data_IF_565217312226
#
_entry.id   IF_565217312226
#
_cell.length_a   1.000
_cell.length_b   1.000
_cell.length_c   1.000
_cell.angle_alpha   90.00
_cell.angle_beta   90.00
_cell.angle_gamma   90.00
#
_symmetry.space_group_name_H-M   'P 1'
#
loop_
_entity.id
_entity.type
_entity.pdbx_description
1 polymer ?
#
# COMPACT_ATOMS: atom_id res chain seq x y z
N UNK A 1 37.15 7.82 -16.98
CA UNK A 1 35.94 7.04 -16.21
C UNK A 1 35.65 5.52 -17.70
N UNK A 2 35.91 4.83 -17.29
CA UNK A 2 35.78 4.16 -18.21
C UNK A 2 33.93 3.46 -19.10
N UNK A 3 34.27 3.78 -20.27
CA UNK A 3 32.92 3.29 -20.86
C UNK A 3 32.10 2.34 -20.55
N UNK A 4 32.32 0.92 -20.32
CA UNK A 4 31.85 -0.01 -19.50
C UNK A 4 30.95 0.54 -18.16
N UNK A 5 31.75 1.37 -17.17
CA UNK A 5 31.34 1.74 -16.05
C UNK A 5 29.98 3.20 -15.92
N UNK A 6 30.25 3.69 -17.45
CA UNK A 6 28.82 4.40 -17.32
C UNK A 6 27.67 3.40 -18.13
N UNK A 7 27.80 2.72 -18.64
CA UNK A 7 26.93 1.68 -19.17
C UNK A 7 26.48 0.74 -17.86
N UNK A 8 27.18 0.50 -17.17
CA UNK A 8 26.54 -0.12 -15.70
C UNK A 8 25.99 0.80 -14.85
N UNK A 9 26.08 1.83 -14.58
CA UNK A 9 25.08 3.01 -14.44
C UNK A 9 24.48 3.23 -14.57
N UNK A 10 23.94 3.43 -15.71
CA UNK A 10 22.62 3.88 -16.78
C UNK A 10 21.73 2.55 -16.42
N UNK A 11 22.02 0.86 -16.37
CA UNK A 11 21.41 -0.56 -15.96
C UNK A 11 20.77 0.44 -14.59
N UNK A 12 22.08 0.61 -13.72
CA UNK A 12 21.27 0.47 -12.42
C UNK A 12 20.44 1.22 -12.25
N UNK A 13 20.22 2.52 -13.05
CA UNK A 13 19.71 4.11 -12.79
C UNK A 13 18.35 3.42 -13.47
N UNK A 14 18.60 3.03 -14.33
CA UNK A 14 16.99 2.55 -15.10
C UNK A 14 16.61 1.67 -14.31
N UNK A 15 17.12 0.61 -13.71
CA UNK A 15 16.69 -0.45 -13.01
C UNK A 15 15.87 0.18 -11.48
N UNK A 16 16.12 1.00 -10.98
CA UNK A 16 15.77 1.97 -9.89
C UNK A 16 14.26 2.73 -10.33
N UNK A 17 14.73 3.71 -11.49
CA UNK A 17 13.47 4.14 -12.54
C UNK A 17 12.11 3.49 -12.76
N UNK A 18 12.57 2.07 -12.60
CA UNK A 18 11.73 1.04 -13.26
C UNK A 18 10.47 0.29 -11.82
N UNK A 19 11.18 0.56 -10.97
CA UNK A 19 10.78 0.34 -9.34
C UNK A 19 9.94 1.38 -8.95
N UNK A 20 10.02 2.45 -9.15
CA UNK A 20 9.63 3.84 -8.69
C UNK A 20 8.76 4.30 -9.45
N UNK A 21 8.71 3.69 -11.05
CA UNK A 21 8.01 4.16 -12.49
C UNK A 21 6.66 3.25 -11.77
N UNK A 22 6.52 2.26 -11.52
CA UNK A 22 5.39 0.91 -11.14
C UNK A 22 4.74 1.34 -9.64
N UNK A 23 5.46 1.90 -8.60
CA UNK A 23 4.81 2.57 -7.82
C UNK A 23 4.16 3.36 -7.73
N UNK A 24 4.67 4.60 -9.11
CA UNK A 24 3.99 6.07 -9.09
C UNK A 24 3.09 5.87 -10.10
N UNK A 25 3.02 4.60 -11.58
CA UNK A 25 1.96 4.27 -12.00
C UNK A 25 0.59 4.09 -11.12
N UNK A 26 1.09 2.92 -10.26
CA UNK A 26 -0.19 2.50 -9.27
C UNK A 26 -0.86 3.59 -8.45
N UNK A 27 -0.02 4.71 -7.96
CA UNK A 27 -0.44 5.98 -7.21
C UNK A 27 -1.76 6.79 -8.30
N UNK A 28 -0.67 6.50 -9.31
CA UNK A 28 -1.42 7.95 -10.68
C UNK A 28 -2.63 6.92 -11.01
N UNK A 29 -2.70 5.75 -10.86
CA UNK A 29 -4.27 5.25 -11.10
C UNK A 29 -5.09 5.02 -10.24
N UNK A 30 -4.87 4.79 -9.05
CA UNK A 30 -5.77 5.17 -7.76
C UNK A 30 -6.31 6.48 -7.47
N UNK A 31 -5.24 7.32 -7.48
CA UNK A 31 -5.98 8.67 -7.51
C UNK A 31 -6.38 9.47 -8.13
N UNK A 32 -6.12 8.76 -9.89
CA UNK A 32 -6.79 9.10 -11.12
C UNK A 32 -8.12 9.07 -11.69
N UNK A 33 -8.26 7.62 -11.62
CA UNK A 33 -9.05 6.66 -11.97
C UNK A 33 -10.31 6.80 -11.25
N UNK A 34 -9.83 6.71 -9.63
CA UNK A 34 -11.24 6.47 -8.85
C UNK A 34 -11.10 7.94 -8.69
N UNK A 35 -11.27 9.10 -8.93
CA UNK A 35 -11.00 10.34 -8.19
C UNK A 35 -10.60 10.75 -6.48
N UNK A 36 -10.80 9.61 -5.89
CA UNK A 36 -10.65 9.88 -4.25
C UNK A 36 -9.38 9.66 -4.05
N UNK A 37 -8.50 10.64 -3.80
CA UNK A 37 -7.72 10.52 -2.90
C UNK A 37 -7.43 10.05 -1.42
N UNK A 38 -7.18 8.86 -1.56
CA UNK A 38 -7.47 8.03 -0.04
C UNK A 38 -5.93 8.48 0.85
N UNK A 39 -6.23 9.46 1.60
CA UNK A 39 -5.52 9.48 2.59
C UNK A 39 -4.66 8.46 3.88
N UNK A 40 -5.49 7.90 4.05
CA UNK A 40 -5.90 6.32 4.83
C UNK A 40 -4.35 4.81 4.37
N UNK A 41 -4.69 5.15 2.93
CA UNK A 41 -3.56 4.40 2.44
C UNK A 41 -2.42 3.57 2.81
N UNK A 42 -2.31 4.74 3.69
CA UNK A 42 -0.52 4.75 4.51
C UNK A 42 -0.88 3.83 5.38
N UNK A 43 -1.63 3.92 6.38
CA UNK A 43 -2.22 3.23 7.56
C UNK A 43 -2.66 2.05 7.19
N UNK A 44 -3.17 1.41 5.85
CA UNK A 44 -3.57 0.15 5.51
C UNK A 44 -2.08 -0.60 5.10
N UNK A 45 -1.17 0.26 4.90
CA UNK A 45 0.20 -0.02 4.52
C UNK A 45 1.00 -0.30 5.52
N UNK A 46 0.76 0.19 6.72
CA UNK A 46 1.35 0.16 8.34
C UNK A 46 0.93 -1.16 8.76
N UNK A 47 -0.45 -1.22 8.93
CA UNK A 47 -1.21 -2.67 9.46
C UNK A 47 -0.60 -3.88 8.57
N UNK A 48 -0.54 -3.61 7.27
CA UNK A 48 -0.19 -4.81 6.17
C UNK A 48 1.40 -5.49 6.61
N UNK A 49 2.58 -4.06 6.80
CA UNK A 49 3.72 -4.33 7.34
C UNK A 49 3.79 -4.80 8.50
N UNK A 50 3.47 -4.81 9.58
CA UNK A 50 2.96 -5.33 11.12
C UNK A 50 2.55 -6.71 11.32
N UNK A 51 1.36 -6.73 10.82
CA UNK A 51 1.25 -7.86 10.65
C UNK A 51 1.82 -8.92 9.96
N UNK A 52 2.76 -8.20 8.82
CA UNK A 52 3.51 -9.93 8.40
C UNK A 52 4.80 -9.91 9.26
N UNK A 53 5.49 -9.03 9.72
CA UNK A 53 6.16 -9.11 11.26
C UNK A 53 5.85 -9.92 12.29
N UNK A 54 4.22 -9.69 12.96
CA UNK A 54 3.88 -10.46 14.00
C UNK A 54 4.22 -11.93 13.47
N UNK A 55 3.54 -12.62 12.35
CA UNK A 55 3.47 -13.21 11.65
C UNK A 55 4.77 -14.21 11.72
N UNK A 56 5.63 -13.55 11.29
CA UNK A 56 7.08 -13.86 11.00
C UNK A 56 7.76 -14.11 12.54
N UNK A 57 7.33 -13.30 13.36
CA UNK A 57 7.94 -13.13 14.26
C UNK A 57 7.45 -14.87 15.37
N UNK A 58 6.00 -14.44 15.42
CA UNK A 58 5.42 -15.58 15.92
C UNK A 58 5.76 -17.07 15.82
N UNK A 59 5.32 -17.65 14.31
CA UNK A 59 6.05 -18.92 13.50
C UNK A 59 7.43 -18.91 13.63
N UNK A 60 8.37 -18.01 14.34
CA UNK A 60 9.86 -18.42 14.00
C UNK A 60 10.71 -17.72 12.51
N UNK A 61 11.92 -17.62 12.77
CA UNK A 61 12.51 -17.37 11.29
C UNK A 61 12.73 -18.76 10.50
N UNK A 62 11.73 -18.91 9.51
CA UNK A 62 11.61 -20.27 8.26
C UNK A 62 11.02 -19.82 6.98
N UNK A 63 11.54 -19.94 5.86
CA UNK A 63 11.09 -20.00 4.94
C UNK A 63 9.38 -20.06 4.94
N UNK A 64 8.65 -20.96 5.67
CA UNK A 64 7.96 -21.15 5.31
C UNK A 64 6.58 -19.66 6.33
N UNK A 65 7.23 -19.28 7.44
CA UNK A 65 6.98 -18.04 7.82
C UNK A 65 6.63 -17.08 7.18
N UNK A 66 7.66 -16.79 6.30
CA UNK A 66 8.05 -15.94 5.22
C UNK A 66 6.25 -16.68 4.40
N UNK A 67 6.60 -16.98 3.54
CA UNK A 67 5.62 -17.96 2.36
C UNK A 67 4.11 -17.25 3.22
N UNK A 68 4.05 -17.51 4.24
CA UNK A 68 2.64 -17.47 5.50
C UNK A 68 2.40 -15.63 5.60
N UNK A 69 3.47 -15.01 5.82
CA UNK A 69 3.39 -13.83 5.84
C UNK A 69 2.92 -12.88 4.91
N UNK A 70 3.66 -13.35 3.57
CA UNK A 70 3.47 -12.48 2.24
C UNK A 70 2.19 -12.48 2.31
N UNK A 71 1.47 -13.69 2.52
CA UNK A 71 0.06 -13.88 2.13
C UNK A 71 -0.87 -13.76 3.10
N UNK A 72 -0.83 -14.18 4.03
CA UNK A 72 -1.73 -13.75 5.08
C UNK A 72 -1.74 -12.19 5.03
N UNK A 73 -0.86 -11.85 5.59
CA UNK A 73 -1.25 -9.93 5.46
C UNK A 73 -1.37 -9.35 4.72
N UNK A 74 -1.98 -9.84 3.25
CA UNK A 74 -2.49 -8.60 2.36
C UNK A 74 -4.00 -9.53 1.78
N UNK A 75 -4.12 -10.40 2.25
CA UNK A 75 -5.13 -11.20 2.74
C UNK A 75 -6.60 -10.48 4.22
N UNK A 76 -5.69 -10.40 5.03
CA UNK A 76 -6.26 -9.82 6.16
C UNK A 76 -6.76 -7.93 6.19
N UNK A 77 -5.65 -7.44 5.26
CA UNK A 77 -5.60 -5.91 5.18
C UNK A 77 -6.67 -5.90 4.24
N UNK A 78 -7.17 -7.13 3.30
CA UNK A 78 -7.89 -6.56 2.12
C UNK A 78 -8.85 -7.06 2.87
N UNK A 79 -9.61 -7.62 3.73
CA UNK A 79 -10.61 -7.79 4.77
C UNK A 79 -11.23 -6.75 5.31
N UNK A 80 -10.15 -6.27 6.34
CA UNK A 80 -10.39 -5.24 7.16
C UNK A 80 -10.91 -4.22 6.08
N UNK A 81 -10.31 -4.10 4.29
CA UNK A 81 -10.04 -2.36 3.63
C UNK A 81 -12.15 -2.89 3.01
N UNK A 82 -11.95 -4.33 3.06
CA UNK A 82 -13.57 -4.58 2.36
C UNK A 82 -14.66 -4.07 3.84
N UNK A 83 -14.23 -4.65 4.85
CA UNK A 83 -15.46 -3.98 6.27
C UNK A 83 -15.43 -2.43 6.47
N UNK A 84 -14.25 -2.26 5.79
CA UNK A 84 -14.60 -0.53 6.11
C UNK A 84 -15.33 0.23 5.08
N UNK A 85 -15.14 -0.34 3.68
CA UNK A 85 -15.55 -0.08 2.54
C UNK A 85 -17.21 0.02 2.60
N UNK A 86 -17.66 -1.50 2.89
CA UNK A 86 -18.59 -1.75 3.00
C UNK A 86 -19.80 -0.47 4.55
N UNK A 87 -18.88 -0.85 5.39
CA UNK A 87 -19.07 -0.19 6.70
C UNK A 87 -19.36 1.39 5.96
N UNK A 88 -18.61 1.93 5.96
CA UNK A 88 -18.00 3.62 5.85
C UNK A 88 -18.42 4.53 4.68
N UNK A 89 -17.28 3.55 3.91
CA UNK A 89 -17.35 4.05 2.48
C UNK A 89 -19.13 4.21 1.50
N UNK A 90 -19.77 2.93 1.96
CA UNK A 90 -20.82 3.05 1.35
C UNK A 90 -21.79 3.89 1.55
N UNK A 91 -22.23 4.32 2.79
CA UNK A 91 -22.89 5.19 3.51
C UNK A 91 -22.55 6.67 3.37
N UNK A 92 -20.92 6.94 3.11
CA UNK A 92 -20.60 8.52 2.79
C UNK A 92 -20.66 8.44 1.13
N UNK A 93 -20.60 7.76 0.52
CA UNK A 93 -20.60 7.83 -1.08
C UNK A 93 -21.87 8.95 -1.97
N UNK A 94 -22.84 9.10 -0.97
CA UNK A 94 -23.80 9.70 -1.44
C UNK A 94 -24.25 11.24 -1.19
N UNK A 95 -22.77 11.24 -0.67
CA UNK A 95 -22.87 12.96 0.01
C UNK A 95 -21.66 13.53 -0.46
N UNK A 96 -21.36 14.43 -1.32
CA UNK A 96 -20.41 14.93 -1.61
C UNK A 96 -18.93 14.79 -1.21
N UNK A 97 -18.23 15.21 -2.30
CA UNK A 97 -16.49 14.42 -2.66
C UNK A 97 -15.65 14.85 -1.52
N UNK A 98 -15.87 16.19 -0.88
CA UNK A 98 -15.37 16.49 0.14
C UNK A 98 -15.05 15.79 1.87
N UNK A 99 -16.28 15.14 1.75
CA UNK A 99 -16.77 14.52 2.89
C UNK A 99 -15.92 13.02 3.00
N UNK A 100 -15.65 12.75 1.51
CA UNK A 100 -14.86 11.52 1.21
C UNK A 100 -13.38 11.87 2.06
N UNK A 101 -12.71 13.05 1.69
CA UNK A 101 -11.13 13.18 2.17
C UNK A 101 -11.34 13.59 3.51
N UNK A 102 -12.45 14.20 4.63
CA UNK A 102 -12.69 14.04 5.66
C UNK A 102 -12.52 12.95 6.55
N UNK A 103 -13.34 11.78 5.53
CA UNK A 103 -13.62 10.53 6.30
C UNK A 103 -11.75 9.80 6.54
N UNK A 104 -11.16 9.78 5.30
CA UNK A 104 -10.15 9.27 4.80
C UNK A 104 -8.88 9.95 5.59
N UNK A 105 -9.26 11.10 6.22
CA UNK A 105 -8.14 11.83 7.01
C UNK A 105 -8.42 11.28 8.48
N UNK A 106 -9.65 11.17 8.89
CA UNK A 106 -10.21 11.14 10.24
C UNK A 106 -9.65 9.02 10.01
N UNK A 107 -9.59 8.43 9.07
CA UNK A 107 -9.05 7.14 9.68
C UNK A 107 -7.76 7.04 9.69
N UNK A 108 -6.94 8.26 8.47
CA UNK A 108 -5.58 8.25 8.80
C UNK A 108 -4.80 8.50 9.87
N UNK A 109 -5.53 8.83 10.73
CA UNK A 109 -5.21 9.70 12.28
C UNK A 109 -5.70 9.22 13.75
N UNK A 110 -6.87 7.72 13.16
CA UNK A 110 -7.07 7.28 13.91
C UNK A 110 -6.32 5.48 14.12
N UNK A 111 -6.22 5.04 13.23
CA UNK A 111 -5.19 3.67 12.64
C UNK A 111 -4.13 4.39 12.74
N UNK A 112 -3.36 4.86 12.09
CA UNK A 112 -2.37 5.30 12.00
C UNK A 112 -1.53 5.90 13.24
#
# INVERSE_FOLDING_TARGET
MNSSSILTQLIVGLSRTMILFIVSSGMSLILGVLRIPNVAHGSFYMIGAFLSYTITSFLGEGSYSFWLGITLAPIIVGLIGFFLERGFFSYLYEREHLMLLLLTFGFASILG
#
